data_IF_091932433049
#
_entry.id   IF_091932433049
#
_cell.length_a   1.000
_cell.length_b   1.000
_cell.length_c   1.000
_cell.angle_alpha   90.00
_cell.angle_beta   90.00
_cell.angle_gamma   90.00
#
_symmetry.space_group_name_H-M   'P 1'
#
loop_
_entity.id
_entity.type
_entity.pdbx_description
1 polymer ?
#
# COMPACT_ATOMS: atom_id res chain seq x y z
N UNK A 1 14.76 64.07 2.48
CA UNK A 1 15.86 62.96 1.89
C UNK A 1 15.32 61.96 3.10
N UNK A 2 14.29 60.90 2.60
CA UNK A 2 14.75 59.70 3.22
C UNK A 2 13.26 59.63 4.11
N UNK A 3 12.02 59.52 3.19
CA UNK A 3 11.07 58.43 4.26
C UNK A 3 11.63 57.27 3.17
N UNK A 4 11.15 56.23 4.24
CA UNK A 4 10.58 54.81 3.26
C UNK A 4 11.80 53.78 3.48
N UNK A 5 12.02 53.56 4.77
CA UNK A 5 12.12 52.12 5.17
C UNK A 5 11.78 50.76 6.61
N UNK A 6 10.60 51.38 6.89
CA UNK A 6 9.78 50.76 8.30
C UNK A 6 9.00 49.84 7.99
N UNK A 7 7.99 50.02 6.65
CA UNK A 7 6.84 49.05 6.79
C UNK A 7 6.72 48.18 5.60
N UNK A 8 7.15 47.33 5.68
CA UNK A 8 7.27 45.76 5.04
C UNK A 8 7.44 44.59 6.05
N UNK A 9 7.38 44.70 7.04
CA UNK A 9 7.71 42.90 8.10
C UNK A 9 6.09 42.65 7.52
N UNK A 10 6.10 42.12 6.14
CA UNK A 10 4.78 41.18 6.27
C UNK A 10 4.64 40.51 7.59
N UNK A 11 3.47 40.32 8.25
CA UNK A 11 3.17 39.69 9.23
C UNK A 11 3.19 38.28 8.89
N UNK A 12 3.97 37.34 9.10
CA UNK A 12 3.68 35.75 8.46
C UNK A 12 2.85 35.18 9.81
N UNK A 13 1.73 34.69 8.73
CA UNK A 13 0.50 34.29 9.98
C UNK A 13 0.70 33.38 10.71
N UNK A 14 0.79 33.95 12.48
CA UNK A 14 1.53 33.33 13.52
C UNK A 14 0.22 31.72 13.66
N UNK A 15 0.90 30.74 13.28
CA UNK A 15 0.59 29.29 13.23
C UNK A 15 -0.08 29.01 15.02
N UNK A 16 -1.15 28.99 14.92
CA UNK A 16 -2.21 28.71 16.42
C UNK A 16 -1.73 27.09 17.02
N UNK A 17 -1.22 27.05 17.38
CA UNK A 17 -0.92 25.45 17.91
C UNK A 17 -2.23 25.11 18.77
N UNK A 18 -3.42 24.32 18.63
CA UNK A 18 -3.98 24.05 19.12
C UNK A 18 -4.12 22.62 20.40
N UNK A 19 -4.17 22.82 21.77
CA UNK A 19 -4.21 21.68 22.56
C UNK A 19 -4.97 20.68 22.13
N UNK A 20 -4.46 19.26 22.71
CA UNK A 20 -5.56 18.04 22.18
C UNK A 20 -6.96 18.28 22.51
N UNK A 21 -6.95 18.92 23.76
CA UNK A 21 -8.22 19.05 24.17
C UNK A 21 -9.43 20.06 23.56
N UNK A 22 -8.56 21.46 23.05
CA UNK A 22 -9.25 22.44 21.77
C UNK A 22 -9.71 21.74 20.30
N UNK A 23 -9.18 20.88 19.93
CA UNK A 23 -9.24 20.23 18.85
C UNK A 23 -10.74 20.19 18.15
N UNK A 24 -10.80 20.92 17.29
CA UNK A 24 -11.79 20.94 16.60
C UNK A 24 -12.48 19.53 15.43
N UNK A 25 -13.68 19.13 15.75
CA UNK A 25 -14.30 17.75 15.24
C UNK A 25 -13.62 16.94 14.06
N UNK A 26 -12.80 18.18 13.19
CA UNK A 26 -12.56 17.31 11.82
C UNK A 26 -10.95 16.82 12.01
N UNK A 27 -10.73 17.98 13.22
CA UNK A 27 -8.96 16.63 13.58
C UNK A 27 -9.00 15.52 14.10
N UNK A 28 -10.06 15.70 14.76
CA UNK A 28 -10.44 14.59 15.69
C UNK A 28 -10.36 13.37 14.86
N UNK A 29 -11.38 13.08 14.13
CA UNK A 29 -11.24 12.28 12.98
C UNK A 29 -10.21 12.16 11.94
N UNK A 30 -9.94 12.95 11.53
CA UNK A 30 -8.39 12.80 10.97
C UNK A 30 -7.45 12.24 11.85
N UNK A 31 -6.89 12.70 13.02
CA UNK A 31 -6.22 11.41 14.15
C UNK A 31 -6.54 10.45 14.32
N UNK A 32 -8.10 10.05 14.28
CA UNK A 32 -9.11 8.73 14.54
C UNK A 32 -8.40 8.31 13.23
N UNK A 33 -8.58 8.82 11.69
CA UNK A 33 -8.47 7.89 10.61
C UNK A 33 -6.93 7.45 10.69
N UNK A 34 -6.15 8.70 11.03
CA UNK A 34 -4.69 8.46 11.10
C UNK A 34 -3.99 7.83 12.21
N UNK A 35 -4.57 7.53 13.15
CA UNK A 35 -4.24 6.35 14.25
C UNK A 35 -4.64 4.43 13.33
N UNK A 36 -5.83 4.57 12.99
CA UNK A 36 -6.43 3.62 11.87
C UNK A 36 -5.55 3.05 10.98
N UNK A 37 -5.14 3.67 10.00
CA UNK A 37 -3.86 3.46 8.88
C UNK A 37 -3.02 3.23 9.56
N UNK A 38 -2.54 3.45 10.59
CA UNK A 38 -1.25 3.10 11.42
C UNK A 38 -1.12 2.08 11.81
N UNK A 39 -2.61 1.57 12.14
CA UNK A 39 -2.35 -0.01 12.80
C UNK A 39 -2.91 -0.78 11.81
N UNK A 40 -3.29 -1.00 10.66
CA UNK A 40 -3.71 -1.50 9.73
C UNK A 40 -2.05 -1.50 8.89
N UNK A 41 -1.64 -0.27 8.35
CA UNK A 41 -0.03 -0.38 7.75
C UNK A 41 1.20 -1.46 8.77
N UNK A 42 1.31 -0.65 10.34
CA UNK A 42 1.62 -1.70 10.98
C UNK A 42 1.62 -3.21 10.93
N UNK A 43 0.38 -3.85 11.14
CA UNK A 43 0.37 -5.14 11.09
C UNK A 43 0.72 -5.40 9.67
N UNK A 44 0.20 -5.01 8.76
CA UNK A 44 0.63 -5.17 6.98
C UNK A 44 1.75 -5.56 6.76
N UNK A 45 2.93 -4.29 7.49
CA UNK A 45 4.15 -4.52 7.02
C UNK A 45 4.98 -5.32 7.94
N UNK A 46 4.03 -6.64 8.75
CA UNK A 46 4.26 -7.95 8.95
C UNK A 46 4.47 -9.04 7.66
N UNK A 47 3.74 -8.82 6.91
CA UNK A 47 3.90 -9.43 5.95
C UNK A 47 4.96 -9.14 4.53
N UNK A 48 5.81 -8.87 5.21
CA UNK A 48 7.53 -8.67 3.80
C UNK A 48 7.89 -9.65 4.73
N UNK A 49 7.78 -10.36 6.23
CA UNK A 49 8.43 -11.39 6.59
C UNK A 49 8.48 -12.78 5.64
N UNK A 50 6.95 -13.61 5.68
CA UNK A 50 6.82 -14.33 4.82
C UNK A 50 6.72 -13.99 3.09
N UNK A 51 6.88 -13.15 2.87
CA UNK A 51 7.29 -12.68 1.10
C UNK A 51 8.75 -13.07 1.06
N UNK A 52 9.62 -12.64 2.17
CA UNK A 52 11.02 -12.65 1.89
C UNK A 52 11.61 -13.96 2.22
N UNK A 53 10.75 -15.07 3.11
CA UNK A 53 10.70 -16.16 3.28
C UNK A 53 10.80 -17.56 1.71
N UNK A 54 9.66 -16.76 1.59
CA UNK A 54 9.22 -17.68 0.52
C UNK A 54 9.49 -17.70 -0.62
N UNK A 55 10.38 -16.08 -1.17
CA UNK A 55 11.12 -15.44 -2.32
C UNK A 55 12.68 -16.02 -2.16
N UNK A 56 13.35 -16.53 -1.14
CA UNK A 56 14.85 -16.89 -0.45
C UNK A 56 14.02 -18.01 -0.77
N UNK A 57 13.46 -19.11 -0.57
CA UNK A 57 12.99 -20.35 -0.53
C UNK A 57 13.17 -20.65 -2.27
N UNK A 58 12.32 -20.24 -3.08
CA UNK A 58 12.07 -20.51 -4.44
C UNK A 58 13.31 -19.99 -5.02
N UNK A 59 14.04 -18.70 -4.74
CA UNK A 59 15.75 -18.55 -5.10
C UNK A 59 16.36 -19.41 -5.29
N UNK A 60 16.41 -20.47 -4.15
CA UNK A 60 18.00 -20.99 -3.39
C UNK A 60 17.54 -22.77 -4.37
N UNK A 61 16.25 -22.89 -3.94
CA UNK A 61 15.80 -24.24 -4.57
C UNK A 61 15.50 -24.31 -5.96
N UNK A 62 15.48 -23.06 -6.79
CA UNK A 62 15.60 -23.17 -7.99
C UNK A 62 16.74 -23.43 -8.41
N UNK A 63 17.47 -22.50 -8.46
CA UNK A 63 18.77 -22.04 -8.05
C UNK A 63 20.08 -23.39 -7.95
N UNK A 64 19.75 -23.69 -6.77
CA UNK A 64 21.18 -24.54 -6.38
C UNK A 64 20.73 -26.14 -6.52
N UNK A 65 19.21 -26.63 -6.12
CA UNK A 65 19.18 -27.87 -5.70
C UNK A 65 17.29 -28.48 -6.57
N UNK A 66 17.42 -27.93 -8.08
CA UNK A 66 16.29 -28.31 -9.06
C UNK A 66 16.07 -29.63 -9.13
N UNK A 67 17.11 -30.64 -8.67
CA UNK A 67 16.05 -32.12 -8.26
C UNK A 67 15.36 -32.11 -6.83
N UNK A 68 15.77 -31.42 -5.80
CA UNK A 68 15.05 -31.65 -4.63
C UNK A 68 13.43 -31.01 -4.84
N UNK A 69 13.32 -30.06 -5.90
CA UNK A 69 12.33 -29.09 -5.59
C UNK A 69 11.22 -30.36 -6.26
N UNK A 70 11.58 -31.22 -7.43
CA UNK A 70 10.91 -32.21 -8.25
C UNK A 70 10.34 -33.42 -6.84
N UNK A 71 11.77 -33.60 -6.17
CA UNK A 71 11.26 -34.54 -5.18
C UNK A 71 10.21 -34.26 -3.75
N UNK A 72 9.98 -32.85 -3.79
CA UNK A 72 9.45 -32.43 -2.88
C UNK A 72 7.96 -32.25 -3.29
N UNK A 73 7.99 -31.59 -4.45
CA UNK A 73 6.21 -32.04 -5.38
C UNK A 73 6.01 -33.35 -5.26
N UNK A 74 6.84 -34.60 -5.41
CA UNK A 74 6.31 -35.70 -5.90
C UNK A 74 6.36 -36.35 -4.27
N UNK A 75 7.14 -35.91 -3.53
CA UNK A 75 6.63 -37.19 -2.23
C UNK A 75 6.10 -35.99 -0.87
N UNK A 76 6.19 -35.02 -1.01
CA UNK A 76 5.26 -33.69 -0.09
C UNK A 76 4.36 -33.21 -0.47
N UNK A 77 4.45 -32.49 -1.12
CA UNK A 77 3.06 -31.38 -1.46
C UNK A 77 3.67 -30.97 -2.98
N UNK A 78 2.40 -30.80 -3.71
CA UNK A 78 2.43 -29.73 -5.27
C UNK A 78 2.39 -28.50 -5.06
N UNK A 79 2.14 -27.85 -3.98
CA UNK A 79 2.59 -26.50 -3.22
C UNK A 79 3.98 -26.04 -3.33
N UNK A 80 4.92 -26.78 -3.18
CA UNK A 80 6.17 -26.82 -3.30
C UNK A 80 7.09 -26.63 -4.98
N UNK A 81 5.78 -26.79 -5.66
CA UNK A 81 6.14 -26.40 -7.42
C UNK A 81 6.53 -24.31 -7.57
N UNK A 82 7.53 -24.45 -8.18
CA UNK A 82 7.89 -23.25 -8.76
C UNK A 82 7.03 -21.77 -9.00
N UNK A 83 5.91 -22.40 -9.99
CA UNK A 83 4.73 -21.87 -10.27
C UNK A 83 4.14 -21.44 -9.14
N UNK A 84 3.82 -21.98 -8.81
CA UNK A 84 2.61 -21.81 -7.33
C UNK A 84 3.39 -21.20 -6.12
N UNK A 85 4.23 -21.48 -5.75
CA UNK A 85 5.52 -20.57 -4.89
C UNK A 85 5.40 -18.93 -5.57
N UNK A 86 5.60 -19.19 -7.06
CA UNK A 86 5.70 -17.95 -7.56
C UNK A 86 4.06 -17.09 -7.76
N UNK A 87 3.13 -17.93 -7.95
CA UNK A 87 1.87 -17.21 -7.29
C UNK A 87 1.65 -16.65 -5.95
N UNK A 88 2.26 -17.19 -4.94
CA UNK A 88 1.88 -17.03 -3.45
C UNK A 88 3.05 -15.97 -2.94
N UNK A 89 4.28 -15.85 -3.93
CA UNK A 89 4.82 -14.37 -3.98
C UNK A 89 3.89 -13.36 -4.33
N UNK A 90 3.50 -13.58 -5.91
CA UNK A 90 2.65 -12.18 -6.06
C UNK A 90 1.58 -12.14 -5.22
N UNK A 91 1.09 -12.78 -4.45
CA UNK A 91 -0.54 -12.56 -3.57
C UNK A 91 0.42 -11.85 -2.49
N UNK A 92 0.92 -12.43 -1.81
CA UNK A 92 1.76 -12.00 -0.41
C UNK A 92 2.43 -10.57 -0.87
N UNK A 93 3.10 -10.31 -1.94
CA UNK A 93 3.24 -9.14 -2.21
C UNK A 93 2.31 -7.97 -2.52
N UNK A 94 1.12 -8.27 -3.12
CA UNK A 94 -0.24 -7.54 -2.91
C UNK A 94 -1.00 -7.15 -2.14
N UNK A 95 -0.87 -8.14 -0.88
CA UNK A 95 -1.19 -8.07 0.62
C UNK A 95 -0.54 -6.79 1.27
N UNK A 96 0.98 -6.98 1.29
CA UNK A 96 1.72 -6.32 1.61
C UNK A 96 1.46 -4.41 1.13
N UNK A 97 1.63 -4.45 -0.27
CA UNK A 97 1.43 -3.30 -0.90
C UNK A 97 0.19 -2.82 -0.32
N UNK A 98 -1.24 -3.17 -1.02
CA UNK A 98 -2.26 -2.70 -0.49
C UNK A 98 -2.44 -2.38 1.03
N UNK A 99 -2.23 -2.80 1.81
CA UNK A 99 -1.96 -2.80 3.47
C UNK A 99 -1.06 -1.84 3.70
N UNK A 100 0.09 -1.71 3.18
CA UNK A 100 1.16 -0.56 3.14
C UNK A 100 1.02 1.26 2.77
N UNK A 101 0.52 0.83 1.63
CA UNK A 101 0.83 2.25 0.65
C UNK A 101 -0.09 3.17 1.49
N UNK A 102 -1.32 2.99 2.29
CA UNK A 102 -1.85 4.36 2.79
C UNK A 102 -0.87 4.86 3.94
N UNK A 103 -0.28 3.73 4.74
CA UNK A 103 0.91 3.97 5.74
C UNK A 103 1.65 4.84 5.53
N UNK A 104 2.61 3.86 4.08
CA UNK A 104 4.16 4.69 3.47
C UNK A 104 3.89 6.58 3.61
N UNK A 105 1.99 6.52 2.68
CA UNK A 105 2.22 8.13 2.61
C UNK A 105 1.90 9.07 4.08
N UNK A 106 1.38 8.18 4.85
CA UNK A 106 0.84 9.26 6.12
C UNK A 106 2.42 9.59 6.78
N UNK A 107 3.65 8.87 6.67
CA UNK A 107 4.37 8.68 6.97
C UNK A 107 5.54 8.86 6.03
N UNK A 108 5.40 10.02 4.99
CA UNK A 108 6.35 10.48 3.78
C UNK A 108 7.26 9.77 3.69
N UNK A 109 7.05 8.44 4.08
CA UNK A 109 8.42 7.36 3.16
C UNK A 109 8.35 7.20 1.84
N UNK A 110 7.39 7.45 1.18
CA UNK A 110 6.88 6.86 -0.36
C UNK A 110 8.06 7.92 -1.09
N UNK A 111 9.02 7.20 -1.68
CA UNK A 111 9.84 7.75 -2.66
C UNK A 111 9.56 8.60 -3.83
N UNK A 112 9.32 9.82 -3.89
CA UNK A 112 8.90 10.79 -4.82
C UNK A 112 9.68 11.80 -5.25
N UNK A 113 9.75 11.72 -6.30
CA UNK A 113 10.48 12.57 -7.24
C UNK A 113 10.16 13.80 -6.97
N UNK A 114 10.61 14.93 -6.19
CA UNK A 114 10.06 15.87 -5.88
C UNK A 114 10.71 16.74 -6.34
N UNK A 115 10.94 16.97 -7.65
CA UNK A 115 11.93 18.11 -8.56
C UNK A 115 11.21 19.64 -8.74
N UNK A 116 10.04 19.48 -8.11
CA UNK A 116 9.23 20.73 -9.02
C UNK A 116 8.66 21.53 -6.57
N UNK A 117 8.94 20.18 -6.18
CA UNK A 117 8.56 20.64 -4.57
C UNK A 117 9.57 21.75 -4.10
N UNK A 118 10.88 21.51 -4.08
CA UNK A 118 12.07 22.41 -3.58
C UNK A 118 11.72 23.96 -4.25
N UNK A 119 11.02 24.20 -4.76
CA UNK A 119 10.96 25.45 -5.68
C UNK A 119 10.30 26.01 -5.17
N UNK A 120 8.51 25.71 -4.40
CA UNK A 120 7.80 26.17 -4.37
C UNK A 120 6.95 26.30 -2.94
N UNK A 121 6.19 27.47 -2.25
CA UNK A 121 6.44 27.56 -0.96
C UNK A 121 5.78 26.87 -0.48
N UNK A 122 4.94 26.84 0.87
CA UNK A 122 4.30 26.15 1.69
C UNK A 122 2.88 25.45 1.22
N UNK A 123 2.61 27.22 1.07
CA UNK A 123 0.87 26.56 0.74
C UNK A 123 0.62 26.53 -0.67
N UNK A 124 1.76 26.25 -1.98
CA UNK A 124 1.41 25.65 -3.45
C UNK A 124 2.01 24.22 -3.22
N UNK A 125 2.84 23.72 -2.30
CA UNK A 125 3.46 22.52 -1.88
C UNK A 125 1.94 21.59 -1.46
N UNK A 126 1.17 22.23 -0.50
CA UNK A 126 0.05 21.90 0.00
C UNK A 126 -1.15 21.54 -0.95
N UNK A 127 -1.13 22.28 -1.99
CA UNK A 127 -2.40 22.34 -2.51
C UNK A 127 -1.91 21.53 -3.75
N UNK A 128 -0.57 21.32 -4.00
CA UNK A 128 0.11 20.34 -5.34
C UNK A 128 -0.40 19.02 -4.52
N UNK A 129 0.13 18.93 -3.39
CA UNK A 129 0.04 17.29 -2.86
C UNK A 129 -1.86 17.18 -3.04
N UNK A 130 -2.12 18.23 -2.01
CA UNK A 130 -4.13 18.00 -2.16
C UNK A 130 -4.85 17.38 -3.99
N UNK A 131 -3.97 18.56 -4.65
CA UNK A 131 -4.50 17.64 -6.42
C UNK A 131 -4.15 16.64 -6.80
N UNK A 132 -2.70 16.59 -6.10
CA UNK A 132 -2.03 14.73 -6.66
C UNK A 132 -3.17 13.84 -6.33
N UNK A 133 -3.36 13.72 -4.70
CA UNK A 133 -4.42 13.32 -4.42
C UNK A 133 -5.15 12.58 -4.71
N UNK A 134 -6.57 13.90 -4.94
CA UNK A 134 -7.65 13.72 -5.78
C UNK A 134 -7.54 13.31 -6.69
N UNK A 135 -7.30 13.87 -7.52
CA UNK A 135 -6.92 13.30 -9.10
C UNK A 135 -6.31 12.12 -9.18
N UNK A 136 -5.28 11.90 -8.97
CA UNK A 136 -4.35 10.29 -9.29
C UNK A 136 -4.56 9.01 -8.28
N UNK A 137 -4.37 9.23 -6.87
CA UNK A 137 -4.57 8.54 -5.90
C UNK A 137 -6.18 8.03 -6.08
N UNK A 138 -7.21 8.81 -4.95
CA UNK A 138 -8.37 8.89 -4.89
C UNK A 138 -9.39 7.92 -6.18
N UNK A 139 -8.95 8.44 -7.59
CA UNK A 139 -10.01 7.33 -8.47
C UNK A 139 -9.50 6.27 -8.82
N UNK A 140 -7.58 6.23 -8.69
CA UNK A 140 -7.03 4.72 -9.12
C UNK A 140 -7.66 3.73 -7.96
N UNK A 141 -7.25 4.54 -6.14
CA UNK A 141 -8.17 3.63 -5.32
C UNK A 141 -9.47 2.82 -5.46
N UNK A 142 -10.16 3.89 -6.09
CA UNK A 142 -11.60 3.59 -6.65
C UNK A 142 -11.93 2.99 -7.26
N UNK A 143 -10.82 2.47 -8.78
CA UNK A 143 -11.25 1.13 -9.43
C UNK A 143 -11.06 0.30 -8.80
N UNK A 144 -9.70 -0.08 -8.03
CA UNK A 144 -9.13 -1.32 -7.50
C UNK A 144 -10.28 -1.60 -6.45
N UNK A 145 -10.47 -0.95 -6.01
CA UNK A 145 -11.53 -1.48 -4.82
C UNK A 145 -12.70 -1.41 -5.59
N UNK A 146 -13.51 -1.24 -7.16
CA UNK A 146 -14.28 -2.02 -7.37
C UNK A 146 -14.56 -2.90 -7.97
N UNK A 147 -12.97 -3.37 -8.44
CA UNK A 147 -12.77 -4.27 -9.47
C UNK A 147 -12.68 -5.67 -8.08
N UNK A 148 -12.00 -5.41 -6.86
CA UNK A 148 -11.95 -6.37 -5.93
C UNK A 148 -13.64 -6.65 -5.36
N UNK A 149 -14.06 -5.82 -5.18
CA UNK A 149 -15.89 -5.82 -4.96
C UNK A 149 -16.54 -7.20 -5.71
N UNK A 150 -16.34 -6.69 -7.19
CA UNK A 150 -17.17 -7.49 -8.19
C UNK A 150 -15.88 -8.84 -8.25
N UNK A 151 -14.77 -9.08 -7.91
CA UNK A 151 -14.18 -10.26 -8.11
C UNK A 151 -14.43 -11.42 -7.06
N UNK A 152 -14.58 -10.54 -5.36
CA UNK A 152 -15.21 -11.10 -4.34
C UNK A 152 -16.27 -11.98 -4.04
N UNK A 153 -17.28 -10.91 -4.72
CA UNK A 153 -18.56 -10.91 -4.71
C UNK A 153 -18.71 -12.96 -5.80
N UNK A 154 -17.99 -12.65 -6.96
CA UNK A 154 -18.17 -14.32 -7.80
C UNK A 154 -17.35 -15.13 -7.33
N UNK A 155 -16.49 -14.48 -6.52
CA UNK A 155 -15.45 -15.84 -5.82
C UNK A 155 -16.91 -16.16 -4.60
N UNK A 156 -17.25 -15.69 -4.20
CA UNK A 156 -18.36 -16.51 -3.18
C UNK A 156 -19.60 -17.02 -3.73
N UNK A 157 -20.05 -16.61 -5.04
CA UNK A 157 -20.91 -16.60 -5.44
C UNK A 157 -20.93 -18.23 -5.99
N UNK A 158 -19.42 -18.58 -6.53
CA UNK A 158 -19.23 -19.65 -7.00
C UNK A 158 -19.31 -20.98 -6.42
N UNK A 159 -19.23 -20.96 -5.03
CA UNK A 159 -19.53 -21.74 -4.14
C UNK A 159 -18.53 -22.99 -4.01
N UNK A 160 -17.57 -22.90 -4.14
CA UNK A 160 -16.58 -24.67 -4.26
C UNK A 160 -16.40 -25.51 -3.19
N UNK A 161 -16.80 -26.80 -4.05
CA UNK A 161 -16.29 -27.97 -3.42
C UNK A 161 -15.04 -28.16 -2.01
N UNK A 162 -15.13 -28.24 -1.59
CA UNK A 162 -14.27 -27.86 0.15
C UNK A 162 -12.86 -28.71 -0.13
N UNK A 163 -12.51 -29.91 -1.21
CA UNK A 163 -11.77 -30.63 -1.82
C UNK A 163 -10.96 -29.70 -3.05
N UNK A 164 -11.32 -28.30 -3.14
CA UNK A 164 -10.56 -28.08 -4.80
C UNK A 164 -9.59 -26.79 -4.16
N UNK A 165 -8.74 -26.73 -4.00
CA UNK A 165 -7.58 -26.13 -3.91
C UNK A 165 -7.50 -24.61 -5.05
N UNK A 166 -6.84 -23.79 -4.11
CA UNK A 166 -7.33 -22.21 -4.69
C UNK A 166 -6.52 -22.17 -6.01
N UNK A 167 -5.59 -22.81 -6.32
CA UNK A 167 -4.94 -23.15 -7.14
C UNK A 167 -5.00 -24.25 -8.54
N UNK A 168 -6.05 -25.13 -8.50
CA UNK A 168 -6.10 -26.15 -9.18
C UNK A 168 -7.87 -26.08 -10.20
N UNK A 169 -8.85 -25.13 -9.37
CA UNK A 169 -9.97 -24.50 -9.04
C UNK A 169 -10.19 -23.57 -10.24
N UNK A 170 -9.34 -22.87 -11.38
CA UNK A 170 -9.15 -22.12 -11.88
C UNK A 170 -9.76 -21.40 -13.00
N UNK A 171 -10.29 -20.12 -12.38
CA UNK A 171 -11.17 -19.40 -13.08
C UNK A 171 -9.80 -17.94 -12.78
N UNK A 172 -8.63 -18.42 -11.97
CA UNK A 172 -7.92 -17.27 -12.13
C UNK A 172 -7.29 -16.71 -12.77
N UNK A 173 -7.11 -17.15 -14.18
CA UNK A 173 -6.61 -16.86 -15.32
C UNK A 173 -7.60 -16.27 -16.86
N UNK A 174 -9.05 -16.18 -16.55
CA UNK A 174 -9.98 -15.43 -17.63
C UNK A 174 -9.57 -14.33 -17.20
N UNK A 175 -9.46 -13.29 -16.04
CA UNK A 175 -9.74 -12.23 -16.31
C UNK A 175 -8.45 -10.87 -16.64
N UNK A 176 -7.22 -11.51 -16.47
CA UNK A 176 -6.15 -10.73 -17.04
C UNK A 176 -5.41 -12.15 -18.65
#
# INVERSE_FOLDING_TARGET
VNQSASDTEASSPETRYFAPDELPIVLRISEGLRKFVDRVGRFGAWFVMPLVLITSYDLIVRKAFSRQQIWLVENVNPIFGSTLLQELEWHSHTVLITLVLGFGYIWNTHVRVDLVRERVGFRSRAWLEFIGLTIFLIPYTCVVVYYAAIYAYDSWAINRFEGCPWYQCGEISASL
#
